data_IF_611528524923
#
_entry.id   IF_611528524923
#
_cell.length_a   1.000
_cell.length_b   1.000
_cell.length_c   1.000
_cell.angle_alpha   90.00
_cell.angle_beta   90.00
_cell.angle_gamma   90.00
#
_symmetry.space_group_name_H-M   'P 1'
#
loop_
_entity.id
_entity.type
_entity.pdbx_description
1 polymer ?
#
# COMPACT_ATOMS: atom_id res chain seq x y z
N UNK A 1 -1.11 -15.19 14.87
CA UNK A 1 -0.89 -13.72 14.40
C UNK A 1 0.02 -13.12 15.80
N UNK A 2 0.91 -12.38 16.46
CA UNK A 2 1.07 -11.84 17.73
C UNK A 2 0.93 -11.06 17.77
N UNK A 3 0.88 -10.17 18.99
CA UNK A 3 1.09 -8.61 19.06
C UNK A 3 2.37 -8.15 19.40
N UNK A 4 2.78 -8.47 18.77
CA UNK A 4 4.52 -7.88 18.70
C UNK A 4 4.70 -7.16 16.78
N UNK A 5 3.55 -8.11 15.86
CA UNK A 5 3.40 -7.18 15.03
C UNK A 5 3.32 -5.50 14.60
N UNK A 6 1.72 -6.04 15.44
CA UNK A 6 0.97 -4.41 14.89
C UNK A 6 1.75 -3.38 15.92
N UNK A 7 2.36 -3.81 16.92
CA UNK A 7 3.47 -2.77 17.57
C UNK A 7 4.86 -2.22 16.70
N UNK A 8 5.29 -3.10 15.78
CA UNK A 8 6.68 -2.69 15.23
C UNK A 8 6.00 -1.67 13.96
N UNK A 9 5.26 -2.29 13.56
CA UNK A 9 4.42 -1.39 12.50
C UNK A 9 3.84 0.05 12.68
N UNK A 10 3.63 0.10 14.26
CA UNK A 10 3.35 1.55 15.28
C UNK A 10 4.37 2.12 15.50
N UNK A 11 6.06 1.40 15.84
CA UNK A 11 6.91 2.30 16.30
C UNK A 11 7.47 2.31 15.16
N UNK A 12 7.59 1.93 13.75
CA UNK A 12 8.08 2.73 12.65
C UNK A 12 7.03 3.92 12.46
N UNK A 13 5.95 3.57 12.26
CA UNK A 13 5.28 4.88 12.25
C UNK A 13 5.49 6.09 12.77
N UNK A 14 5.68 5.95 14.34
CA UNK A 14 6.41 7.40 15.07
C UNK A 14 7.35 7.34 14.87
N UNK A 15 8.57 6.41 14.62
CA UNK A 15 9.59 6.78 13.88
C UNK A 15 9.41 8.23 13.03
N UNK A 16 9.03 7.54 11.66
CA UNK A 16 8.47 8.65 10.73
C UNK A 16 8.05 9.44 11.05
N UNK A 17 6.89 9.92 11.93
CA UNK A 17 6.62 11.56 12.43
C UNK A 17 7.69 12.16 13.20
N UNK A 18 8.36 11.31 14.07
CA UNK A 18 9.46 12.12 14.19
C UNK A 18 10.45 12.97 13.61
N UNK A 19 10.56 12.12 12.80
CA UNK A 19 11.93 12.52 11.58
C UNK A 19 10.95 13.66 11.19
N UNK A 20 9.94 13.80 10.37
CA UNK A 20 9.01 14.98 9.94
C UNK A 20 9.39 16.18 10.79
N UNK A 21 8.87 15.70 12.11
CA UNK A 21 9.17 17.18 13.15
C UNK A 21 10.40 17.62 13.25
N UNK A 22 11.73 16.56 13.41
CA UNK A 22 12.78 16.94 13.26
C UNK A 22 13.35 18.05 12.02
N UNK A 23 12.87 16.92 11.13
CA UNK A 23 13.43 18.06 9.19
C UNK A 23 12.68 19.68 9.81
N UNK A 24 11.22 19.48 9.85
CA UNK A 24 10.37 21.11 10.25
C UNK A 24 11.15 21.79 11.50
N UNK A 25 12.06 21.33 12.49
CA UNK A 25 12.32 22.11 13.52
C UNK A 25 14.01 22.84 12.99
N UNK A 26 14.19 21.56 12.07
CA UNK A 26 15.69 22.56 11.39
C UNK A 26 15.68 23.07 10.29
N UNK A 27 14.67 22.99 9.87
CA UNK A 27 13.76 24.32 8.62
C UNK A 27 13.88 25.33 9.31
N UNK A 28 13.32 25.53 10.19
CA UNK A 28 12.69 26.26 11.13
C UNK A 28 14.31 27.36 11.76
N UNK A 29 15.10 26.82 12.67
CA UNK A 29 16.00 26.68 12.89
C UNK A 29 17.07 27.82 11.64
N UNK A 30 17.35 27.12 10.61
CA UNK A 30 17.52 27.70 9.20
C UNK A 30 17.18 28.71 8.75
N UNK A 31 15.80 29.55 9.15
CA UNK A 31 14.85 30.54 8.80
C UNK A 31 14.57 30.64 7.62
N UNK A 32 14.41 29.11 6.94
CA UNK A 32 13.84 28.46 5.86
C UNK A 32 12.18 28.62 5.88
N UNK A 33 11.66 29.95 6.08
CA UNK A 33 9.61 29.50 6.47
C UNK A 33 9.29 29.22 4.93
N UNK A 34 9.68 29.77 3.81
CA UNK A 34 8.88 29.39 2.59
C UNK A 34 8.73 27.86 2.53
N UNK A 35 10.17 26.66 2.46
CA UNK A 35 10.18 25.66 2.64
C UNK A 35 9.71 24.92 3.98
N UNK A 36 10.05 25.28 4.80
CA UNK A 36 8.73 24.78 5.98
C UNK A 36 7.09 24.33 5.63
N UNK A 37 6.10 25.87 4.52
CA UNK A 37 4.90 25.44 4.47
C UNK A 37 5.11 24.47 3.19
N UNK A 38 5.84 24.28 2.49
CA UNK A 38 5.86 23.29 1.12
C UNK A 38 6.04 21.87 1.89
N UNK A 39 7.17 21.57 2.89
CA UNK A 39 6.92 20.48 3.65
C UNK A 39 5.96 19.96 4.25
N UNK A 40 5.48 20.74 5.36
CA UNK A 40 4.33 20.65 6.09
C UNK A 40 3.15 20.50 5.10
N UNK A 41 2.71 21.10 4.00
CA UNK A 41 1.68 20.95 3.11
C UNK A 41 2.09 19.33 2.71
N UNK A 42 3.12 19.02 2.53
CA UNK A 42 3.66 17.77 1.91
C UNK A 42 3.21 16.38 3.03
N UNK A 43 4.14 16.76 4.27
CA UNK A 43 3.56 15.87 5.65
C UNK A 43 2.44 15.89 5.69
N UNK A 44 0.96 16.47 5.86
CA UNK A 44 0.36 16.61 6.38
C UNK A 44 -0.61 15.49 5.45
N UNK A 45 -0.29 15.76 4.12
CA UNK A 45 -0.97 15.05 2.86
C UNK A 45 -0.68 13.20 2.85
N UNK A 46 0.83 13.01 2.87
CA UNK A 46 1.11 11.68 3.77
C UNK A 46 0.09 11.19 4.30
N UNK A 47 0.63 11.80 5.34
CA UNK A 47 -0.42 11.21 7.08
C UNK A 47 -1.99 11.27 6.29
N UNK A 48 -2.52 12.15 5.76
CA UNK A 48 -3.98 12.12 5.53
C UNK A 48 -4.22 10.72 4.20
N UNK A 49 -3.36 10.61 3.89
CA UNK A 49 -3.29 9.39 3.06
C UNK A 49 -3.02 8.24 4.05
N UNK A 50 -2.66 7.54 4.88
CA UNK A 50 -2.12 6.97 5.59
C UNK A 50 -3.72 6.76 6.40
N UNK A 51 -3.67 7.81 6.75
CA UNK A 51 -5.64 7.72 7.74
C UNK A 51 -6.71 7.38 6.79
N UNK A 52 -6.46 7.41 5.66
CA UNK A 52 -7.87 7.07 4.52
C UNK A 52 -7.27 5.58 4.31
N UNK A 53 -6.20 5.18 4.15
CA UNK A 53 -6.08 3.66 4.55
C UNK A 53 -7.04 2.73 5.51
N UNK A 54 -6.37 3.51 6.70
CA UNK A 54 -7.13 2.96 8.05
C UNK A 54 -8.76 3.21 8.26
N UNK A 55 -9.09 3.88 7.41
CA UNK A 55 -10.49 4.09 7.40
C UNK A 55 -11.39 3.45 5.98
N UNK A 56 -10.39 2.96 5.67
CA UNK A 56 -11.11 2.44 4.16
C UNK A 56 -12.28 1.36 4.37
N UNK A 57 -12.50 0.88 5.61
CA UNK A 57 -13.47 -0.34 5.88
C UNK A 57 -13.09 -1.78 5.88
N UNK A 58 -11.83 -2.12 5.34
CA UNK A 58 -11.20 -3.44 4.85
C UNK A 58 -9.79 -3.20 5.83
N UNK A 59 -10.36 -3.21 6.98
CA UNK A 59 -8.92 -3.60 8.18
C UNK A 59 -7.93 -4.89 7.88
N UNK A 60 -8.16 -5.91 7.08
CA UNK A 60 -7.15 -6.60 6.80
C UNK A 60 -6.27 -6.79 5.58
N UNK A 61 -6.90 -5.54 4.80
CA UNK A 61 -6.16 -4.85 3.67
C UNK A 61 -5.45 -3.36 3.85
N UNK A 62 -6.33 -2.67 5.19
CA UNK A 62 -5.93 -1.92 5.61
C UNK A 62 -3.92 -2.26 6.49
N UNK A 63 -4.43 -3.54 6.88
CA UNK A 63 -3.17 -4.05 7.63
C UNK A 63 -1.74 -4.55 6.53
N UNK A 64 -2.01 -5.06 5.82
CA UNK A 64 -1.04 -5.40 4.42
C UNK A 64 -0.61 -4.48 4.28
N UNK A 65 -0.77 -3.49 3.35
CA UNK A 65 -0.60 -1.92 2.79
C UNK A 65 0.00 -1.11 4.34
N UNK A 66 -0.25 -1.22 5.11
CA UNK A 66 0.49 -0.42 6.16
C UNK A 66 1.62 -0.92 6.68
N UNK A 67 1.78 -2.58 6.71
CA UNK A 67 2.78 -2.97 7.09
C UNK A 67 3.56 -3.26 5.95
N UNK A 68 3.59 -3.26 4.51
CA UNK A 68 4.26 -3.27 3.23
C UNK A 68 4.87 -1.88 3.05
N UNK A 69 4.01 -0.73 4.14
CA UNK A 69 4.97 0.24 3.60
C UNK A 69 6.02 0.81 4.74
N UNK A 70 5.74 -0.07 5.94
CA UNK A 70 6.80 0.01 7.12
C UNK A 70 8.03 -0.54 6.53
N UNK A 71 7.58 -1.85 6.46
CA UNK A 71 8.66 -2.85 5.99
C UNK A 71 9.29 -2.85 4.62
N UNK A 72 8.63 -2.63 3.47
CA UNK A 72 9.07 -1.60 1.78
C UNK A 72 10.29 -0.70 2.13
N UNK A 73 10.32 0.05 3.06
CA UNK A 73 11.60 0.78 3.23
C UNK A 73 12.87 0.28 3.49
N UNK A 74 13.07 -0.79 4.29
CA UNK A 74 14.15 -1.85 4.20
C UNK A 74 14.50 -2.36 2.86
N UNK A 75 13.91 -2.80 2.01
CA UNK A 75 13.88 -3.22 0.79
C UNK A 75 14.39 -2.45 -0.37
N UNK A 76 14.19 -0.69 0.01
CA UNK A 76 14.95 0.18 -1.06
C UNK A 76 13.48 0.33 -1.61
N UNK A 77 12.01 0.25 -0.76
CA UNK A 77 10.22 0.60 -1.64
C UNK A 77 9.67 1.27 -1.09
N UNK A 78 9.67 3.03 -1.46
CA UNK A 78 8.88 3.79 -1.00
C UNK A 78 7.17 3.82 -1.28
N UNK A 79 6.18 3.14 -0.21
CA UNK A 79 5.79 2.71 -0.69
C UNK A 79 4.52 4.16 -0.34
N UNK A 80 3.46 4.35 -0.79
CA UNK A 80 2.57 5.59 -0.71
C UNK A 80 1.50 4.71 -1.29
N UNK A 81 0.20 4.72 -0.44
CA UNK A 81 -1.20 4.21 -0.34
C UNK A 81 -2.57 5.65 0.07
N UNK A 82 -3.12 4.82 -0.99
CA UNK A 82 -4.57 5.97 -1.35
C UNK A 82 -5.83 5.17 -1.87
N UNK A 83 -6.81 5.05 -0.85
CA UNK A 83 -7.60 4.05 -0.28
C UNK A 83 -9.25 4.98 -0.44
N UNK A 84 -10.08 4.67 -1.20
CA UNK A 84 -11.09 5.09 -0.98
C UNK A 84 -12.20 4.23 -0.02
N UNK A 85 -12.98 4.44 0.50
CA UNK A 85 -13.67 3.69 1.97
C UNK A 85 -14.92 2.82 0.91
N UNK A 86 -14.60 1.52 1.27
CA UNK A 86 -15.50 0.17 0.55
C UNK A 86 -16.84 0.32 1.50
N UNK A 87 -18.08 0.39 0.81
CA UNK A 87 -18.99 0.47 1.22
C UNK A 87 -19.44 -1.00 2.16
N UNK A 88 -20.02 -0.70 3.21
CA UNK A 88 -20.08 -2.22 4.17
C UNK A 88 -20.87 -3.44 3.53
N UNK A 89 -20.67 -4.55 3.61
CA UNK A 89 -21.27 -5.43 1.95
C UNK A 89 -21.86 -6.25 2.77
N UNK A 90 -22.74 -6.96 1.99
CA UNK A 90 -23.58 -7.88 2.63
C UNK A 90 -22.74 -9.45 1.45
N UNK A 91 -22.22 -10.30 1.78
CA UNK A 91 -21.95 -11.67 1.08
C UNK A 91 -20.66 -11.84 0.50
N UNK A 92 -20.29 -12.63 -0.17
CA UNK A 92 -19.10 -13.65 0.10
C UNK A 92 -17.55 -12.75 -0.91
N UNK A 93 -17.06 -12.12 -0.31
CA UNK A 93 -15.68 -11.72 -1.08
C UNK A 93 -14.79 -11.72 -0.16
N UNK A 94 -13.66 -13.12 0.28
CA UNK A 94 -13.41 -13.28 1.22
C UNK A 94 -11.60 -12.17 1.69
N UNK A 95 -11.96 -11.38 2.71
CA UNK A 95 -10.62 -10.34 2.83
C UNK A 95 -9.44 -11.41 3.40
N UNK A 96 -9.41 -12.45 3.98
CA UNK A 96 -8.08 -13.41 4.31
C UNK A 96 -7.91 -13.64 3.06
N UNK A 97 -8.60 -14.14 1.51
CA UNK A 97 -7.98 -14.48 0.17
C UNK A 97 -7.24 -13.67 -0.07
N UNK A 98 -7.64 -12.11 -0.04
CA UNK A 98 -7.09 -11.23 -0.64
C UNK A 98 -6.01 -10.51 -0.17
N UNK A 99 -5.92 -10.51 1.18
CA UNK A 99 -4.63 -10.18 2.22
C UNK A 99 -3.59 -11.62 1.82
N UNK A 100 -3.70 -13.05 2.08
CA UNK A 100 -3.14 -13.54 1.50
C UNK A 100 -2.31 -13.66 0.40
N UNK A 101 -2.94 -13.08 -0.85
CA UNK A 101 -2.70 -12.84 -2.10
C UNK A 101 -1.99 -11.61 -2.35
N UNK A 102 -2.41 -10.87 -1.33
CA UNK A 102 -1.01 -8.93 -1.25
C UNK A 102 0.37 -9.50 -1.16
N UNK A 103 0.32 -10.42 0.39
CA UNK A 103 1.27 -10.99 0.79
C UNK A 103 2.18 -11.38 0.46
N UNK A 104 2.28 -12.12 -0.29
CA UNK A 104 2.75 -12.93 -1.58
C UNK A 104 3.19 -11.70 -2.74
N UNK A 105 2.79 -10.73 -3.25
CA UNK A 105 2.78 -9.83 -4.33
C UNK A 105 3.78 -8.43 -3.49
N UNK A 106 3.90 -8.54 -2.21
CA UNK A 106 4.84 -7.74 -1.69
C UNK A 106 5.40 -8.27 -1.40
N UNK A 107 5.86 -9.38 -0.97
CA UNK A 107 7.16 -10.05 -0.61
C UNK A 107 7.80 -10.33 -2.45
N UNK A 108 7.16 -10.58 -3.03
CA UNK A 108 7.76 -10.80 -4.61
C UNK A 108 8.39 -9.01 -5.44
N UNK A 109 7.49 -8.64 -4.66
CA UNK A 109 8.31 -6.87 -4.44
C UNK A 109 9.52 -6.30 -4.15
N UNK A 110 9.25 -6.61 -3.00
CA UNK A 110 10.78 -6.16 -1.88
C UNK A 110 11.88 -7.11 -2.49
N UNK A 111 11.86 -8.81 -3.09
CA UNK A 111 12.93 -9.33 -2.93
C UNK A 111 12.80 -8.79 -4.47
N UNK A 112 12.34 -8.26 -5.27
CA UNK A 112 13.16 -7.61 -6.60
C UNK A 112 14.12 -6.30 -6.16
N UNK A 113 13.65 -5.65 -5.42
CA UNK A 113 14.10 -4.32 -5.11
C UNK A 113 15.65 -4.52 -4.06
N UNK A 114 15.28 -5.47 -3.40
CA UNK A 114 16.23 -6.17 -1.77
C UNK A 114 17.68 -6.39 -2.52
N UNK A 115 18.65 -5.53 -2.16
CA UNK A 115 20.53 -5.58 -2.20
C UNK A 115 20.41 -4.98 -3.58
N UNK A 116 19.57 -4.65 -4.36
CA UNK A 116 19.92 -3.84 -5.93
C UNK A 116 20.97 -2.23 -5.39
N UNK A 117 20.49 -1.78 -4.38
CA UNK A 117 20.69 -0.38 -3.61
C UNK A 117 20.04 0.56 -4.62
N UNK A 118 19.19 -0.02 -5.35
CA UNK A 118 17.96 1.38 -6.12
C UNK A 118 17.14 1.29 -4.85
N UNK A 119 16.56 2.79 -5.17
CA UNK A 119 15.40 3.25 -4.29
C UNK A 119 14.19 3.31 -5.03
N UNK A 120 12.93 2.75 -5.24
CA UNK A 120 11.86 2.50 -5.91
C UNK A 120 10.63 3.13 -5.29
N UNK A 121 9.61 3.85 -5.86
CA UNK A 121 8.73 4.27 -5.51
C UNK A 121 7.51 3.46 -6.15
N UNK A 122 6.46 3.25 -5.25
CA UNK A 122 5.67 2.69 -5.64
C UNK A 122 3.92 3.38 -5.02
N UNK A 123 3.09 3.46 -5.55
CA UNK A 123 1.50 4.24 -5.46
C UNK A 123 0.71 2.89 -5.30
N UNK A 124 -0.12 2.69 -4.76
CA UNK A 124 -1.24 1.86 -4.39
C UNK A 124 -2.43 2.87 -4.14
N UNK A 125 -3.11 2.73 -5.35
CA UNK A 125 -5.03 3.25 -5.28
C UNK A 125 -5.79 2.36 -5.29
N UNK A 126 -6.80 2.69 -4.29
CA UNK A 126 -7.87 1.48 -3.83
C UNK A 126 -8.90 2.78 -4.30
N UNK A 127 -10.10 1.96 -5.26
CA UNK A 127 -10.84 2.83 -5.59
C UNK A 127 -12.75 1.28 -6.32
N UNK A 128 -13.49 2.31 -5.56
CA UNK A 128 -14.77 1.72 -5.81
C UNK A 128 -15.07 1.67 -7.43
N UNK A 129 -15.59 0.39 -7.77
CA UNK A 129 -16.04 0.33 -9.15
C UNK A 129 -17.20 -0.47 -9.78
N UNK A 130 -18.07 -0.46 -10.61
CA UNK A 130 -19.25 -1.27 -10.79
C UNK A 130 -18.60 -2.56 -10.60
N UNK A 131 -19.29 -3.37 -10.11
CA UNK A 131 -18.49 -4.84 -10.05
C UNK A 131 -17.61 -5.34 -8.59
N UNK A 132 -17.17 -4.33 -7.93
CA UNK A 132 -15.64 -4.77 -7.44
C UNK A 132 -15.17 -3.63 -6.91
N UNK A 133 -13.80 -3.60 -6.20
CA UNK A 133 -12.70 -2.95 -5.59
C UNK A 133 -12.23 -3.20 -6.90
N UNK A 134 -11.29 -1.85 -7.57
CA UNK A 134 -9.99 -1.88 -8.24
C UNK A 134 -8.93 -1.28 -7.17
N UNK A 135 -7.84 -2.35 -7.30
CA UNK A 135 -6.40 -1.65 -6.58
C UNK A 135 -5.50 -1.54 -7.40
N UNK A 136 -4.68 -0.48 -8.04
CA UNK A 136 -3.82 -0.16 -9.18
C UNK A 136 -2.32 0.06 -8.15
N UNK A 137 -1.49 -0.65 -8.72
CA UNK A 137 0.15 -0.94 -8.17
C UNK A 137 0.56 -0.18 -9.05
N UNK A 138 1.15 1.43 -9.07
CA UNK A 138 1.89 2.21 -10.09
C UNK A 138 3.16 2.36 -9.80
N UNK A 139 4.01 2.11 -10.77
CA UNK A 139 5.63 1.95 -10.19
C UNK A 139 6.59 1.68 -11.26
N UNK A 140 7.68 1.73 -11.62
CA UNK A 140 8.72 1.12 -12.59
C UNK A 140 8.88 -0.36 -11.86
N UNK A 141 8.32 -1.34 -11.85
CA UNK A 141 8.63 -2.37 -11.93
C UNK A 141 8.26 -3.42 -12.84
N UNK A 142 9.29 -4.57 -13.03
CA UNK A 142 9.19 -5.76 -13.67
C UNK A 142 7.55 -6.94 -13.44
N UNK A 143 6.44 -5.83 -13.58
CA UNK A 143 5.14 -6.55 -12.87
C UNK A 143 5.03 -7.95 -13.48
N UNK A 144 5.29 -8.32 -14.97
CA UNK A 144 5.14 -9.69 -15.17
C UNK A 144 5.50 -10.29 -14.54
N UNK A 145 7.32 -10.46 -14.44
CA UNK A 145 8.17 -11.40 -13.11
C UNK A 145 7.39 -11.37 -11.94
N UNK A 146 6.93 -10.52 -11.32
CA UNK A 146 6.66 -9.92 -10.38
C UNK A 146 5.48 -11.01 -10.04
N UNK A 147 4.52 -10.38 -10.56
CA UNK A 147 3.44 -11.49 -10.75
C UNK A 147 3.36 -12.95 -11.43
N UNK A 148 3.89 -13.52 -12.11
CA UNK A 148 4.29 -14.96 -12.13
C UNK A 148 5.02 -15.39 -10.77
N UNK A 149 6.38 -14.48 -10.37
CA UNK A 149 6.66 -15.00 -8.80
C UNK A 149 5.51 -14.94 -7.69
N UNK A 150 4.51 -14.12 -7.52
CA UNK A 150 3.29 -14.00 -7.00
C UNK A 150 2.45 -15.46 -7.22
N UNK A 151 2.84 -16.19 -7.97
CA UNK A 151 1.94 -17.40 -8.24
C UNK A 151 0.54 -16.81 -8.56
N UNK A 152 0.18 -16.66 -9.89
CA UNK A 152 -1.00 -16.20 -10.55
C UNK A 152 -2.06 -17.02 -10.51
N UNK A 153 -1.94 -17.88 -10.45
CA UNK A 153 -2.97 -19.42 -9.76
C UNK A 153 -3.68 -18.86 -8.21
N UNK A 154 -2.95 -17.71 -7.51
CA UNK A 154 -3.45 -17.28 -6.40
C UNK A 154 -4.40 -16.36 -6.41
N UNK A 155 -4.21 -15.90 -7.20
CA UNK A 155 -4.82 -14.40 -8.07
C UNK A 155 -6.76 -15.20 -8.33
N UNK A 156 -6.45 -15.81 -8.96
CA UNK A 156 -7.67 -16.54 -9.70
C UNK A 156 -8.39 -17.47 -8.41
N UNK A 157 -8.11 -18.31 -8.16
CA UNK A 157 -8.17 -18.48 -6.71
C UNK A 157 -9.04 -17.82 -5.61
N UNK A 158 -8.81 -16.67 -5.43
CA UNK A 158 -8.68 -15.32 -4.42
C UNK A 158 -9.95 -14.78 -5.36
N UNK A 159 -10.53 -15.16 -6.70
CA UNK A 159 -11.27 -14.29 -7.28
C UNK A 159 -10.83 -12.87 -7.83
N UNK A 160 -9.57 -12.85 -7.57
CA UNK A 160 -9.09 -11.78 -8.33
C UNK A 160 -8.44 -11.48 -9.71
N UNK A 161 -9.03 -10.84 -10.52
CA UNK A 161 -8.35 -10.72 -11.70
C UNK A 161 -7.16 -9.73 -12.08
N UNK A 162 -6.31 -10.28 -12.30
CA UNK A 162 -4.71 -9.36 -12.38
C UNK A 162 -4.69 -8.98 -13.88
N UNK A 163 -4.62 -7.98 -14.12
CA UNK A 163 -4.17 -6.91 -15.28
C UNK A 163 -2.76 -6.47 -15.37
N UNK A 164 -1.84 -6.50 -15.97
CA UNK A 164 -0.59 -5.97 -15.77
C UNK A 164 -0.25 -5.22 -17.29
N UNK A 165 0.18 -3.54 -17.29
CA UNK A 165 0.57 -2.82 -18.43
C UNK A 165 1.52 -2.69 -18.47
N UNK A 166 2.51 -3.24 -18.90
CA UNK A 166 4.02 -3.38 -19.02
C UNK A 166 4.41 -2.75 -18.28
N UNK A 167 5.37 -1.87 -17.93
CA UNK A 167 6.30 -1.79 -16.35
C UNK A 167 6.01 -0.46 -15.66
N UNK A 168 4.84 -0.41 -16.01
CA UNK A 168 3.92 1.04 -15.28
C UNK A 168 3.43 1.17 -14.50
N UNK A 169 2.84 -0.09 -14.38
CA UNK A 169 1.12 -0.51 -13.46
C UNK A 169 0.67 -1.80 -13.37
N UNK A 170 0.64 -2.25 -12.30
CA UNK A 170 -0.36 -3.64 -12.17
C UNK A 170 -1.74 -3.35 -11.58
N UNK A 171 -2.97 -3.72 -12.08
CA UNK A 171 -4.24 -3.71 -11.69
C UNK A 171 -4.72 -5.04 -11.55
N UNK A 172 -5.46 -5.07 -10.40
CA UNK A 172 -6.06 -5.83 -9.36
C UNK A 172 -7.53 -5.15 -8.79
N UNK A 173 -8.62 -6.20 -10.25
CA UNK A 173 -9.68 -6.35 -9.50
C UNK A 173 -10.19 -7.13 -8.62
N UNK A 174 -10.74 -6.85 -7.20
CA UNK A 174 -11.13 -7.40 -6.53
C UNK A 174 -12.88 -7.68 -6.57
N UNK A 175 -12.94 -8.59 -7.62
CA UNK A 175 -14.56 -8.90 -7.76
C UNK A 175 -15.79 -9.09 -6.50
N UNK A 176 -16.47 -8.18 -6.44
CA UNK A 176 -17.43 -8.50 -5.42
C UNK A 176 -18.70 -9.41 -5.49
N UNK A 177 -18.70 -10.74 -4.68
CA UNK A 177 -20.31 -11.70 -5.00
C UNK A 177 -20.75 -10.56 -5.00
N UNK A 178 -21.70 -10.57 -5.77
CA UNK A 178 -22.78 -10.23 -6.61
C UNK A 178 -24.17 -10.97 -5.48
N UNK A 179 -24.67 -10.28 -4.37
CA UNK A 179 -26.24 -11.08 -3.92
C UNK A 179 -26.80 -11.48 -4.95
N UNK A 180 -26.98 -12.51 -5.30
CA UNK A 180 -28.28 -13.34 -6.32
C UNK A 180 -29.18 -12.40 -5.32
N UNK A 181 -30.15 -11.94 -6.27
CA UNK A 181 -31.60 -11.27 -6.30
C UNK A 181 -32.59 -12.38 -6.43
#
# INVERSE_FOLDING_TARGET
>A
MGPEEPLKVLRAQYHDFLNRLQVISGLLDLGRHEKIKEYLGRAAEEFAARGRVAKAGLPGLAWVLLRFQAEGVAAGVKVFCDLEKVPPREGPGSEEALVACLEKLHAAIAARVAGTGEERVLTITGRNVPGGYLLTYAGAFPWEEITAAAEKAVFDGAGIACKVFGLEKLELFWRFATGEE
#
